data_IF_071837087019
#
_entry.id   IF_071837087019
#
_cell.length_a   1.000
_cell.length_b   1.000
_cell.length_c   1.000
_cell.angle_alpha   90.00
_cell.angle_beta   90.00
_cell.angle_gamma   90.00
#
_symmetry.space_group_name_H-M   'P 1'
#
loop_
_entity.id
_entity.type
_entity.pdbx_description
1 polymer ?
#
# COMPACT_ATOMS: atom_id res chain seq x y z
N UNK A 1 -10.02 -15.21 -11.96
CA UNK A 1 -10.77 -13.87 -11.74
C UNK A 1 -9.75 -12.40 -11.80
N UNK A 2 -9.66 -11.79 -12.05
CA UNK A 2 -8.97 -10.67 -11.88
C UNK A 2 -9.64 -9.46 -11.77
N UNK A 3 -10.30 -9.05 -10.36
CA UNK A 3 -11.08 -7.80 -10.67
C UNK A 3 -10.22 -6.78 -10.74
N UNK A 4 -10.45 -6.12 -11.39
CA UNK A 4 -9.47 -4.69 -11.79
C UNK A 4 -9.43 -3.40 -11.03
N UNK A 5 -9.87 -4.08 -9.72
CA UNK A 5 -9.92 -2.96 -8.50
C UNK A 5 -7.97 -2.84 -7.55
N UNK A 6 -7.85 -1.85 -7.97
CA UNK A 6 -6.72 -1.17 -6.40
C UNK A 6 -7.51 -0.73 -5.64
N UNK A 7 -6.37 -0.89 -4.07
CA UNK A 7 -6.84 -0.49 -2.89
C UNK A 7 -6.29 1.14 -3.03
N UNK A 8 -7.45 1.99 -2.38
CA UNK A 8 -7.15 3.47 -1.89
C UNK A 8 -8.08 4.08 -2.38
N UNK A 9 -8.65 4.75 -1.45
CA UNK A 9 -10.02 6.06 -2.29
C UNK A 9 -9.89 6.84 -2.78
N UNK A 10 -9.19 6.65 -3.82
CA UNK A 10 -9.04 7.67 -5.12
C UNK A 10 -9.48 7.00 -6.61
N UNK A 11 -9.41 7.70 -7.48
CA UNK A 11 -9.48 7.19 -8.91
C UNK A 11 -7.88 7.79 -9.05
N UNK A 12 -7.47 6.65 -9.70
CA UNK A 12 -5.76 6.71 -9.73
C UNK A 12 -5.51 6.46 -11.54
N UNK A 13 -4.91 7.18 -12.08
CA UNK A 13 -4.53 6.68 -12.95
C UNK A 13 -3.12 6.11 -12.89
N UNK A 14 -3.55 4.75 -13.95
CA UNK A 14 -2.13 3.79 -14.42
C UNK A 14 -1.40 3.93 -15.64
N UNK A 15 -0.51 4.35 -15.29
CA UNK A 15 0.43 4.04 -16.49
C UNK A 15 1.26 2.75 -16.80
N UNK A 16 0.82 1.40 -17.39
CA UNK A 16 1.47 0.43 -17.72
C UNK A 16 2.58 0.71 -17.79
N UNK A 17 3.02 1.77 -18.77
CA UNK A 17 4.68 1.65 -19.10
C UNK A 17 5.70 1.74 -18.03
N UNK A 18 5.49 2.68 -16.86
CA UNK A 18 6.32 2.93 -15.29
C UNK A 18 5.79 1.74 -14.63
N UNK A 19 5.06 1.36 -14.31
CA UNK A 19 4.59 0.23 -13.60
C UNK A 19 4.05 1.35 -11.96
N UNK A 20 4.11 2.45 -11.66
CA UNK A 20 3.62 2.95 -10.76
C UNK A 20 2.38 3.88 -10.78
N UNK A 21 1.35 3.49 -9.93
CA UNK A 21 0.02 4.44 -9.67
C UNK A 21 0.06 5.30 -8.90
N UNK A 22 -0.20 6.67 -9.77
CA UNK A 22 0.07 8.11 -9.21
C UNK A 22 -1.76 8.20 -8.42
N UNK A 23 -1.75 8.55 -7.49
CA UNK A 23 -3.18 8.99 -7.06
C UNK A 23 -3.21 10.47 -7.69
N UNK A 24 -3.89 11.18 -8.81
CA UNK A 24 -4.20 12.31 -9.43
C UNK A 24 -5.72 13.10 -8.65
N UNK A 25 -4.68 13.67 -7.65
CA UNK A 25 -5.30 14.66 -7.19
C UNK A 25 -5.13 16.18 -7.53
N UNK A 26 -3.96 16.03 -7.56
CA UNK A 26 -2.99 17.63 -8.22
C UNK A 26 -2.48 17.67 -9.46
N UNK A 27 -1.95 17.14 -10.26
CA UNK A 27 -1.21 17.70 -11.38
C UNK A 27 -2.20 17.88 -12.78
N UNK A 28 -3.72 17.95 -12.71
CA UNK A 28 -3.98 18.64 -13.91
C UNK A 28 -3.91 20.32 -14.48
N UNK A 29 -3.13 20.87 -13.91
CA UNK A 29 -2.00 21.49 -14.58
C UNK A 29 -1.12 21.84 -15.34
N UNK A 30 -1.16 22.08 -16.55
CA UNK A 30 0.17 22.32 -17.41
C UNK A 30 0.49 21.13 -18.39
N UNK A 31 0.32 20.76 -19.49
CA UNK A 31 0.87 20.14 -20.50
C UNK A 31 2.43 19.08 -20.49
N UNK A 32 2.25 18.35 -21.21
CA UNK A 32 3.32 17.90 -22.10
C UNK A 32 2.36 15.99 -22.72
N UNK A 33 1.60 16.06 -23.74
CA UNK A 33 1.13 15.02 -24.03
C UNK A 33 2.73 14.09 -24.81
N UNK A 34 2.92 13.16 -24.38
CA UNK A 34 3.71 12.09 -24.95
C UNK A 34 3.57 11.07 -24.59
N UNK A 35 2.76 10.04 -25.63
CA UNK A 35 2.36 8.78 -25.10
C UNK A 35 0.99 8.45 -24.19
N UNK A 36 -0.18 8.75 -24.50
CA UNK A 36 -1.33 8.46 -23.89
C UNK A 36 -1.75 6.95 -24.16
N UNK A 37 -1.13 6.03 -24.26
CA UNK A 37 -1.71 4.82 -25.23
C UNK A 37 -1.87 3.89 -24.06
N UNK A 38 -1.30 3.88 -22.73
CA UNK A 38 -1.28 3.22 -22.31
C UNK A 38 -1.78 3.67 -20.47
N UNK A 39 -2.56 4.68 -20.67
CA UNK A 39 -3.59 5.42 -19.49
C UNK A 39 -4.36 5.07 -19.16
N UNK A 40 -4.79 3.97 -17.96
CA UNK A 40 -6.32 3.74 -17.77
C UNK A 40 -6.51 4.13 -16.55
N UNK A 41 -8.00 4.24 -16.31
CA UNK A 41 -8.57 4.88 -15.12
C UNK A 41 -8.76 3.51 -14.02
N UNK A 42 -8.71 3.42 -13.19
CA UNK A 42 -9.02 2.23 -12.62
C UNK A 42 -9.95 2.62 -10.93
N UNK A 43 -11.20 1.94 -10.99
CA UNK A 43 -11.47 2.25 -9.32
C UNK A 43 -10.70 1.39 -8.68
N UNK A 44 -10.53 2.48 -7.25
CA UNK A 44 -9.79 2.08 -6.46
C UNK A 44 -10.72 1.94 -5.30
N UNK A 45 -10.98 0.81 -4.25
CA UNK A 45 -11.43 0.91 -2.68
C UNK A 45 -10.40 1.17 -1.79
N UNK A 46 -10.76 1.46 -0.75
CA UNK A 46 -9.56 1.22 0.85
C UNK A 46 -9.97 -0.45 1.18
N UNK A 47 -8.48 -0.42 1.22
CA UNK A 47 -8.52 -1.79 1.77
C UNK A 47 -9.42 -2.40 2.70
N UNK A 48 -10.28 -1.62 3.74
CA UNK A 48 -11.37 -1.85 4.56
C UNK A 48 -12.36 -2.42 3.95
N UNK A 49 -12.93 -1.01 2.66
CA UNK A 49 -14.13 -2.03 1.94
C UNK A 49 -13.83 -3.30 1.51
N UNK A 50 -12.80 -3.43 1.38
CA UNK A 50 -12.47 -4.86 0.80
C UNK A 50 -12.49 -6.32 1.89
N UNK A 51 -12.16 -6.03 2.74
CA UNK A 51 -12.56 -6.90 3.76
C UNK A 51 -13.65 -7.06 4.24
N UNK A 52 -14.86 -5.64 4.22
CA UNK A 52 -15.78 -5.64 4.10
C UNK A 52 -16.67 -6.79 4.28
N UNK A 53 -15.88 -6.41 2.40
CA UNK A 53 -17.05 -7.42 1.51
C UNK A 53 -16.94 -9.18 1.28
N UNK A 54 -15.29 -8.99 1.13
CA UNK A 54 -15.00 -10.45 1.73
C UNK A 54 -15.69 -11.37 3.12
N UNK A 55 -16.03 -10.36 4.41
CA UNK A 55 -16.58 -10.49 5.90
C UNK A 55 -15.73 -10.66 6.25
N UNK A 56 -14.49 -10.40 6.74
CA UNK A 56 -13.36 -11.00 7.44
C UNK A 56 -12.60 -9.80 7.68
N UNK A 57 -12.19 -9.27 8.65
CA UNK A 57 -11.49 -8.13 9.82
C UNK A 57 -9.78 -8.71 9.79
N UNK A 58 -9.80 -10.27 10.08
CA UNK A 58 -8.82 -10.59 10.67
C UNK A 58 -7.62 -10.92 9.63
N UNK A 59 -6.14 -10.64 9.61
CA UNK A 59 -5.82 -11.12 8.72
C UNK A 59 -4.44 -11.02 9.41
N UNK A 60 -4.24 -12.73 9.16
CA UNK A 60 -2.62 -13.34 9.57
C UNK A 60 -1.59 -12.58 8.53
N UNK A 61 -1.74 -12.34 7.46
CA UNK A 61 -0.62 -11.96 6.60
C UNK A 61 -0.78 -10.96 5.63
N UNK A 62 -0.67 -9.78 5.46
CA UNK A 62 -1.01 -8.79 4.63
C UNK A 62 0.62 -8.08 3.93
N UNK A 63 0.81 -9.07 2.69
CA UNK A 63 1.77 -8.19 1.69
C UNK A 63 1.83 -7.20 0.52
N UNK A 64 1.80 -5.92 1.16
CA UNK A 64 1.63 -4.80 0.39
C UNK A 64 2.84 -3.91 -0.68
N UNK A 65 2.31 -4.09 -1.89
CA UNK A 65 3.39 -3.75 -2.84
C UNK A 65 2.14 -3.22 -3.80
N UNK A 66 1.93 -1.85 -4.27
CA UNK A 66 1.18 -0.87 -5.12
C UNK A 66 2.45 0.06 -5.47
N UNK A 67 3.23 0.19 -5.95
CA UNK A 67 4.10 0.43 -6.75
C UNK A 67 4.60 2.23 -6.61
N UNK A 68 4.97 2.06 -5.40
CA UNK A 68 4.76 3.87 -4.48
C UNK A 68 3.48 4.43 -4.07
N UNK A 69 2.60 3.83 -3.87
CA UNK A 69 1.40 4.36 -3.03
C UNK A 69 1.20 3.64 -1.61
N UNK A 70 1.83 2.79 -1.67
CA UNK A 70 1.84 1.65 -0.01
C UNK A 70 1.59 2.89 1.99
N UNK A 71 2.67 4.08 1.54
CA UNK A 71 2.12 4.79 2.63
C UNK A 71 1.13 5.46 2.98
N UNK A 72 0.45 5.83 2.06
CA UNK A 72 -1.03 6.11 1.44
C UNK A 72 -2.09 5.15 1.88
N UNK A 73 -1.84 3.83 1.56
CA UNK A 73 -2.84 2.52 1.73
C UNK A 73 -3.11 2.78 2.89
N UNK A 74 -1.73 2.83 3.82
CA UNK A 74 -1.05 2.32 5.24
C UNK A 74 -2.27 3.75 5.86
N UNK A 75 -2.28 5.03 5.33
CA UNK A 75 -2.77 6.26 6.41
C UNK A 75 -4.21 5.99 6.55
N UNK A 76 -4.96 5.07 4.97
CA UNK A 76 -6.24 5.25 5.18
C UNK A 76 -6.98 3.94 6.00
N UNK A 77 -5.82 2.75 6.39
CA UNK A 77 -6.64 1.48 7.17
C UNK A 77 -6.79 2.26 8.41
N UNK A 78 -8.19 1.73 9.11
CA UNK A 78 -9.11 1.89 10.30
C UNK A 78 -8.41 0.59 10.91
N UNK A 79 -7.18 0.81 11.69
CA UNK A 79 -6.24 -0.44 12.30
C UNK A 79 -7.39 -0.47 13.97
N UNK A 80 -8.10 0.12 14.16
CA UNK A 80 -9.09 -0.30 15.29
C UNK A 80 -9.89 -1.01 15.16
N UNK A 81 -10.33 -1.24 13.47
CA UNK A 81 -11.23 -2.08 12.84
C UNK A 81 -10.91 -2.96 12.29
N UNK A 82 -9.68 -3.34 12.19
CA UNK A 82 -8.57 -4.45 11.54
C UNK A 82 -7.78 -4.64 12.08
N UNK A 83 -8.07 -6.48 12.04
CA UNK A 83 -6.89 -7.24 13.00
C UNK A 83 -5.71 -7.54 11.89
N UNK A 84 -4.60 -6.99 11.77
CA UNK A 84 -3.15 -7.29 11.16
C UNK A 84 -2.41 -8.29 11.67
N UNK A 85 -2.00 -9.42 11.88
CA UNK A 85 -1.30 -10.14 12.86
C UNK A 85 0.66 -9.54 12.17
N UNK A 86 0.61 -9.79 10.50
CA UNK A 86 1.80 -9.39 10.70
C UNK A 86 1.89 -8.97 8.84
N UNK A 87 2.85 -8.18 8.66
CA UNK A 87 2.41 -6.74 7.26
C UNK A 87 3.69 -7.35 6.87
N UNK A 88 4.04 -7.18 5.40
CA UNK A 88 5.29 -7.13 4.72
C UNK A 88 5.13 -5.78 3.88
N UNK A 89 5.71 -4.89 3.77
CA UNK A 89 5.24 -3.18 2.82
C UNK A 89 6.84 -3.37 1.94
N UNK A 90 6.90 -2.99 0.65
CA UNK A 90 7.65 -2.70 -0.06
C UNK A 90 8.13 -1.40 -0.35
N UNK A 91 9.27 -0.55 -0.13
CA UNK A 91 9.78 0.93 0.44
C UNK A 91 10.83 1.11 -0.74
N UNK A 92 10.76 0.56 -1.92
CA UNK A 92 11.94 1.12 -3.39
C UNK A 92 10.88 2.33 -3.82
N UNK A 93 9.95 2.18 -3.56
CA UNK A 93 9.03 3.41 -4.63
C UNK A 93 8.07 4.54 -4.05
N UNK A 94 8.79 4.04 -2.57
CA UNK A 94 7.69 5.20 -1.35
C UNK A 94 8.41 6.21 -2.03
N UNK A 95 8.02 7.69 -1.79
CA UNK A 95 8.63 8.95 -1.88
C UNK A 95 9.05 9.65 -0.51
N UNK A 96 7.61 9.25 0.54
CA UNK A 96 8.70 9.13 2.12
C UNK A 96 9.50 8.79 2.74
N UNK A 97 9.64 7.01 2.19
CA UNK A 97 11.18 6.59 2.41
C UNK A 97 10.86 5.17 3.42
N UNK A 98 11.68 4.69 3.73
CA UNK A 98 11.67 3.78 4.64
C UNK A 98 11.23 3.92 6.36
N UNK A 99 12.09 5.30 6.35
CA UNK A 99 11.96 5.81 8.00
C UNK A 99 10.65 6.38 8.27
N UNK A 100 9.92 6.96 7.19
CA UNK A 100 8.59 7.45 7.86
C UNK A 100 7.62 6.24 7.46
N UNK A 101 8.31 5.28 6.54
CA UNK A 101 6.93 4.42 6.76
C UNK A 101 7.30 3.35 8.29
N UNK A 102 8.38 3.25 8.44
CA UNK A 102 8.42 2.77 10.09
C UNK A 102 7.84 3.73 11.18
N UNK A 103 7.91 4.76 10.98
CA UNK A 103 7.14 5.71 12.13
C UNK A 103 5.76 5.62 11.94
N UNK A 104 5.07 5.24 10.93
CA UNK A 104 3.89 5.60 10.32
C UNK A 104 3.16 4.00 11.39
N UNK A 105 4.42 2.76 10.80
CA UNK A 105 3.88 1.30 11.37
C UNK A 105 3.78 1.08 13.09
N UNK A 106 5.14 2.24 13.77
CA UNK A 106 5.32 1.84 15.02
C UNK A 106 4.21 2.55 15.98
N UNK A 107 3.98 4.03 14.85
CA UNK A 107 2.62 4.33 15.58
C UNK A 107 1.61 3.92 15.55
N UNK A 108 1.01 3.08 15.04
CA UNK A 108 0.04 1.89 15.23
C UNK A 108 0.24 0.50 15.21
N UNK A 109 1.10 0.30 16.09
CA UNK A 109 1.58 -0.37 17.50
C UNK A 109 2.26 -1.90 16.50
N UNK A 110 3.11 -1.34 15.35
CA UNK A 110 3.62 -2.63 14.77
C UNK A 110 4.89 -2.29 14.96
N UNK A 111 5.69 -3.62 15.35
CA UNK A 111 6.69 -3.56 15.16
C UNK A 111 8.01 -4.02 14.38
N UNK A 112 9.07 -3.10 13.55
CA UNK A 112 10.03 -3.77 12.62
C UNK A 112 10.52 -4.72 13.04
N UNK A 113 10.20 -6.16 12.19
CA UNK A 113 10.63 -7.62 12.47
C UNK A 113 12.26 -7.51 11.95
N UNK A 114 11.87 -7.90 10.70
CA UNK A 114 12.98 -7.97 9.41
C UNK A 114 13.26 -7.12 8.49
N UNK A 115 14.22 -6.52 7.57
CA UNK A 115 14.37 -5.79 6.14
C UNK A 115 14.93 -7.32 5.22
N UNK A 116 13.66 -7.37 4.23
CA UNK A 116 13.94 -8.28 3.31
C UNK A 116 14.44 -7.85 2.07
N UNK A 117 15.92 -8.07 1.43
CA UNK A 117 16.33 -7.20 0.56
C UNK A 117 16.26 -8.62 -0.49
N UNK A 118 15.61 -8.51 -1.86
CA UNK A 118 16.05 -9.18 -2.98
C UNK A 118 16.80 -8.30 -4.12
N UNK A 119 16.34 -8.79 -5.31
CA UNK A 119 17.68 -8.16 -6.31
C UNK A 119 16.81 -6.59 -7.14
N UNK A 120 15.92 -6.76 -6.99
CA UNK A 120 14.53 -5.64 -7.38
C UNK A 120 14.14 -5.00 -6.60
N UNK A 121 13.67 -5.38 -5.03
CA UNK A 121 12.74 -5.55 -4.18
C UNK A 121 13.02 -5.32 -2.91
N UNK A 122 12.85 -4.01 -2.18
CA UNK A 122 13.16 -3.86 -0.93
C UNK A 122 11.99 -3.94 0.44
N UNK A 123 11.68 -4.93 0.89
CA UNK A 123 10.82 -4.73 1.80
C UNK A 123 11.14 -4.70 3.14
N UNK A 124 9.72 -4.42 4.01
CA UNK A 124 10.09 -4.65 5.50
C UNK A 124 8.83 -5.10 6.03
N UNK A 125 9.23 -5.98 7.21
CA UNK A 125 8.44 -7.26 7.69
C UNK A 125 7.54 -6.56 8.75
N UNK A 126 7.06 -6.13 9.24
CA UNK A 126 6.14 -5.74 10.52
C UNK A 126 5.36 -6.80 11.38
N UNK A 127 5.65 -6.82 12.46
CA UNK A 127 4.57 -7.68 13.43
C UNK A 127 3.42 -6.77 14.38
N UNK A 128 2.63 -7.25 14.50
CA UNK A 128 1.81 -6.26 15.72
C UNK A 128 2.41 -6.41 16.90
N UNK A 129 2.23 -5.41 17.92
CA UNK A 129 2.73 -5.39 19.12
C UNK A 129 2.45 -6.52 19.92
N UNK A 130 0.94 -6.73 20.22
CA UNK A 130 0.45 -8.14 21.14
C UNK A 130 0.93 -9.73 20.50
N UNK A 131 1.44 -9.79 19.22
CA UNK A 131 1.57 -10.98 18.97
C UNK A 131 3.27 -10.91 18.66
N UNK A 132 4.27 -9.60 18.44
CA UNK A 132 5.58 -9.81 18.71
C UNK A 132 6.44 -9.95 20.22
N UNK A 133 5.52 -10.34 21.08
CA UNK A 133 6.01 -11.33 22.08
C UNK A 133 5.93 -12.59 22.00
N UNK A 134 5.59 -13.60 21.18
CA UNK A 134 5.67 -14.40 20.85
C UNK A 134 6.48 -14.91 19.67
N UNK A 135 7.40 -14.25 19.26
CA UNK A 135 8.62 -14.07 18.09
C UNK A 135 9.89 -14.24 19.21
#
# INVERSE_FOLDING_TARGET
>A
MILPFAIGTCTVTFDSTLGSGSSIVEKAKKGEAKNAENIYTVQCFPFYSILLAVGRTDVDYFGLDVEGAEYKVLETIPWDKVNIKTLTVEWNHIPEGEPALSRLMESNKFKKSHMISFYYSHEVAYVQDSYAAYL
#
